data_IF_473442834210
#
_entry.id   IF_473442834210
#
_cell.length_a   1.000
_cell.length_b   1.000
_cell.length_c   1.000
_cell.angle_alpha   90.00
_cell.angle_beta   90.00
_cell.angle_gamma   90.00
#
_symmetry.space_group_name_H-M   'P 1'
#
loop_
_entity.id
_entity.type
_entity.pdbx_description
1 polymer ?
#
# COMPACT_ATOMS: atom_id res chain seq x y z
N UNK A 1 8.08 15.05 -8.05
CA UNK A 1 6.53 15.05 -8.59
C UNK A 1 6.08 14.11 -7.92
N UNK A 2 4.93 14.36 -6.96
CA UNK A 2 3.77 13.67 -6.12
C UNK A 2 2.27 13.29 -6.35
N UNK A 3 1.96 13.33 -7.31
CA UNK A 3 0.30 13.47 -7.99
C UNK A 3 0.21 11.95 -8.45
N UNK A 4 -1.43 11.81 -8.31
CA UNK A 4 -2.59 10.54 -8.49
C UNK A 4 -3.21 11.59 -9.36
N UNK A 5 -3.34 11.02 -10.70
CA UNK A 5 -4.35 11.53 -11.53
C UNK A 5 -4.94 10.52 -11.79
N UNK A 6 -6.87 10.96 -11.89
CA UNK A 6 -7.68 9.93 -12.40
C UNK A 6 -8.40 10.07 -13.64
N UNK A 7 -8.75 9.08 -14.35
CA UNK A 7 -9.72 9.75 -15.68
C UNK A 7 -10.56 8.50 -15.76
N UNK A 8 -11.10 9.05 -16.97
CA UNK A 8 -12.28 8.06 -17.37
C UNK A 8 -12.31 7.90 -18.91
N UNK A 9 -12.67 7.01 -19.42
CA UNK A 9 -13.22 7.04 -21.11
C UNK A 9 -14.21 6.94 -21.37
N UNK A 10 -15.01 8.15 -22.21
CA UNK A 10 -16.33 8.30 -22.67
C UNK A 10 -16.94 6.94 -23.14
N UNK A 11 -15.93 6.58 -24.31
CA UNK A 11 -16.14 5.60 -25.30
C UNK A 11 -15.60 4.19 -24.84
N UNK A 12 -15.12 3.67 -23.55
CA UNK A 12 -15.37 2.89 -23.51
C UNK A 12 -15.08 2.55 -21.75
N UNK A 13 -15.98 1.56 -21.52
CA UNK A 13 -16.66 1.29 -19.49
C UNK A 13 -14.97 1.22 -18.98
N UNK A 14 -14.47 2.51 -18.89
CA UNK A 14 -12.95 2.00 -18.46
C UNK A 14 -12.48 3.61 -17.69
N UNK A 15 -11.93 2.77 -16.21
CA UNK A 15 -11.41 4.08 -15.60
C UNK A 15 -10.23 4.18 -15.31
N UNK A 16 -8.94 4.90 -15.54
CA UNK A 16 -7.75 5.17 -15.33
C UNK A 16 -7.62 5.46 -14.06
N UNK A 17 -5.86 5.29 -13.73
CA UNK A 17 -5.24 5.74 -12.59
C UNK A 17 -3.67 6.21 -12.94
N UNK A 18 -3.19 7.47 -12.83
CA UNK A 18 -1.60 6.98 -12.90
C UNK A 18 -0.70 8.05 -12.15
N UNK A 19 0.09 7.59 -11.55
CA UNK A 19 0.78 7.94 -10.28
C UNK A 19 2.18 8.61 -10.74
N UNK A 20 2.96 9.76 -10.07
CA UNK A 20 4.03 9.91 -10.26
C UNK A 20 4.43 10.38 -8.97
N UNK A 21 5.68 9.79 -7.98
CA UNK A 21 6.06 9.87 -6.99
C UNK A 21 7.85 9.86 -7.02
N UNK A 22 7.63 11.26 -6.49
CA UNK A 22 9.58 11.30 -6.09
C UNK A 22 9.77 11.79 -5.05
N UNK A 23 9.85 13.09 -4.02
CA UNK A 23 9.76 13.28 -3.21
C UNK A 23 9.33 12.78 -1.69
N UNK A 24 7.96 12.19 -1.76
CA UNK A 24 7.35 11.61 -1.32
C UNK A 24 7.96 10.28 -1.17
N UNK A 25 8.65 9.32 -1.94
CA UNK A 25 9.27 8.29 -1.61
C UNK A 25 10.30 8.11 -1.52
N UNK A 26 11.31 9.45 -1.69
CA UNK A 26 12.60 9.67 -0.94
C UNK A 26 12.65 9.95 0.32
N UNK A 27 11.75 10.52 0.63
CA UNK A 27 11.10 10.83 2.24
C UNK A 27 10.73 9.25 3.62
N UNK A 28 10.62 8.21 2.66
CA UNK A 28 10.40 6.88 2.62
C UNK A 28 11.83 6.43 2.93
N UNK A 29 12.26 6.54 2.03
CA UNK A 29 14.05 5.74 1.66
C UNK A 29 15.11 6.57 2.59
N UNK A 30 15.04 7.78 3.51
CA UNK A 30 15.58 8.72 3.83
C UNK A 30 15.89 8.06 4.85
N UNK A 31 15.90 7.21 5.38
CA UNK A 31 16.10 6.53 6.72
C UNK A 31 16.58 4.93 6.76
N UNK A 32 16.51 4.45 5.60
CA UNK A 32 16.22 3.10 5.39
C UNK A 32 17.64 2.92 4.31
N UNK A 33 18.28 1.52 4.69
CA UNK A 33 19.54 1.09 3.82
C UNK A 33 19.03 -0.26 3.51
N UNK A 34 17.59 -0.49 2.64
CA UNK A 34 17.31 -1.79 2.18
C UNK A 34 18.45 -1.71 0.62
N UNK A 35 18.65 -3.21 0.97
CA UNK A 35 18.89 -3.86 -1.20
C UNK A 35 17.96 -3.42 -2.10
N UNK A 36 18.60 -3.37 -3.30
CA UNK A 36 18.08 -2.46 -4.28
C UNK A 36 16.79 -3.61 -4.39
N UNK A 37 16.76 -4.80 -4.75
CA UNK A 37 15.77 -5.70 -4.94
C UNK A 37 14.48 -5.21 -3.41
N UNK A 38 14.92 -4.80 -2.87
CA UNK A 38 13.78 -4.60 -1.22
C UNK A 38 12.90 -3.45 -1.95
N UNK A 39 14.12 -2.08 -2.14
CA UNK A 39 13.68 -1.07 -2.44
C UNK A 39 13.04 -1.22 -3.93
N UNK A 40 13.08 -1.37 -4.66
CA UNK A 40 12.21 -1.74 -6.07
C UNK A 40 10.71 -2.64 -5.88
N UNK A 41 10.91 -3.71 -4.89
CA UNK A 41 9.39 -4.14 -4.18
C UNK A 41 8.83 -3.36 -3.19
N UNK A 42 9.51 -2.53 -2.66
CA UNK A 42 8.86 -1.51 -1.40
C UNK A 42 8.24 -0.24 -2.31
N UNK A 43 8.58 -0.31 -3.61
CA UNK A 43 8.23 1.44 -4.38
C UNK A 43 7.19 0.44 -5.09
N UNK A 44 7.44 -0.42 -5.46
CA UNK A 44 6.31 -0.83 -6.57
C UNK A 44 5.18 -0.95 -5.67
N UNK A 45 4.93 -1.66 -4.37
CA UNK A 45 3.64 -1.40 -3.07
C UNK A 45 3.45 -0.17 -3.38
N UNK A 46 4.01 0.35 -3.01
CA UNK A 46 3.96 2.09 -2.70
C UNK A 46 3.16 2.91 -3.85
N UNK A 47 3.77 2.81 -5.18
CA UNK A 47 2.60 2.75 -6.07
C UNK A 47 1.55 2.26 -6.62
N UNK A 48 1.39 0.88 -6.23
CA UNK A 48 0.09 -0.14 -6.33
C UNK A 48 -0.79 0.49 -5.23
N UNK A 49 -0.28 0.66 -4.33
CA UNK A 49 -1.51 1.43 -3.04
C UNK A 49 -1.90 2.61 -2.94
N UNK A 50 -0.76 3.59 -3.94
CA UNK A 50 -1.39 5.05 -4.38
C UNK A 50 -2.42 4.46 -5.39
N UNK A 51 -2.89 3.43 -6.16
CA UNK A 51 -3.70 3.43 -6.78
C UNK A 51 -4.35 3.02 -7.04
N UNK A 52 -4.71 2.14 -5.82
CA UNK A 52 -5.61 1.64 -5.43
C UNK A 52 -6.44 2.62 -4.54
N UNK A 53 -5.73 3.81 -3.32
CA UNK A 53 -6.01 4.91 -2.57
C UNK A 53 -7.16 5.51 -3.32
N UNK A 54 -7.09 5.65 -4.92
CA UNK A 54 -8.02 6.68 -5.69
C UNK A 54 -9.47 6.07 -5.50
N UNK A 55 -9.24 5.06 -5.32
CA UNK A 55 -11.06 3.90 -5.48
C UNK A 55 -11.56 4.18 -4.14
N UNK A 56 -11.25 4.26 -3.36
CA UNK A 56 -11.47 4.73 -2.15
C UNK A 56 -12.47 5.76 -1.91
N UNK A 57 -13.72 5.00 -1.26
CA UNK A 57 -15.21 6.18 -1.34
C UNK A 57 -15.41 6.72 -0.25
N UNK A 58 -14.40 6.85 0.95
CA UNK A 58 -14.89 6.67 2.09
C UNK A 58 -13.44 7.40 3.30
N UNK A 59 -13.52 8.14 3.94
CA UNK A 59 -12.43 8.98 4.89
C UNK A 59 -12.09 7.32 5.80
N UNK A 60 -10.56 7.23 5.67
CA UNK A 60 -10.18 5.85 5.97
C UNK A 60 -8.46 5.69 5.55
N UNK A 61 -7.80 4.35 6.06
CA UNK A 61 -6.61 3.88 5.60
C UNK A 61 -7.35 3.04 4.68
N UNK A 62 -6.67 3.01 3.73
CA UNK A 62 -5.87 1.46 2.52
C UNK A 62 -4.60 1.04 3.53
N UNK A 63 -4.55 -0.24 3.71
CA UNK A 63 -3.58 -0.67 4.45
C UNK A 63 -3.16 -1.99 3.19
N UNK A 64 -1.71 -2.16 2.46
CA UNK A 64 -1.67 -2.96 2.04
C UNK A 64 -0.51 -4.02 3.04
N UNK A 65 -0.54 -5.14 2.69
CA UNK A 65 0.50 -6.08 3.89
C UNK A 65 0.60 -7.39 2.96
N UNK A 66 2.08 -7.46 2.64
CA UNK A 66 2.59 -8.25 2.31
C UNK A 66 3.34 -9.54 3.25
N UNK A 67 2.54 -10.40 3.67
CA UNK A 67 3.32 -11.49 4.65
C UNK A 67 3.78 -12.45 4.41
N UNK A 68 4.97 -13.05 4.66
CA UNK A 68 5.54 -14.55 4.28
C UNK A 68 5.81 -14.91 5.63
N UNK A 69 7.02 -16.51 5.19
CA UNK A 69 8.05 -16.99 5.90
C UNK A 69 9.41 -16.39 5.54
N UNK A 70 9.64 -16.37 4.38
CA UNK A 70 10.57 -15.97 3.26
C UNK A 70 11.78 -14.86 3.90
N UNK A 71 12.40 -14.48 3.15
CA UNK A 71 13.81 -13.20 3.47
C UNK A 71 12.40 -11.73 3.78
N UNK A 72 11.37 -11.68 2.82
CA UNK A 72 10.28 -10.39 3.60
C UNK A 72 9.84 -11.32 4.65
N UNK A 73 9.54 -11.02 5.82
CA UNK A 73 8.47 -10.93 7.15
C UNK A 73 7.42 -10.64 6.70
N UNK A 74 7.60 -8.99 6.52
CA UNK A 74 6.38 -8.10 6.58
C UNK A 74 6.78 -6.98 5.76
N UNK A 75 5.80 -7.02 4.82
CA UNK A 75 5.94 -5.67 3.86
C UNK A 75 4.77 -4.70 4.23
N UNK A 76 4.76 -3.23 4.41
CA UNK A 76 3.47 -2.86 5.01
C UNK A 76 3.42 -1.67 4.15
N UNK A 77 2.47 -0.92 3.65
CA UNK A 77 1.95 0.51 3.27
C UNK A 77 0.96 1.08 3.69
N UNK A 78 0.87 1.87 3.93
CA UNK A 78 -0.71 2.40 4.42
C UNK A 78 -1.03 4.12 3.94
N UNK A 79 -1.82 4.24 3.14
CA UNK A 79 -2.77 5.12 2.50
C UNK A 79 -3.84 6.01 3.17
N UNK A 80 -3.83 7.41 3.80
CA UNK A 80 -5.62 7.70 4.09
C UNK A 80 -5.88 8.37 2.78
N UNK A 81 -7.18 8.20 2.91
CA UNK A 81 -7.90 8.84 2.15
C UNK A 81 -7.31 10.82 1.79
N UNK A 82 -6.47 11.40 2.44
CA UNK A 82 -5.87 12.59 2.22
C UNK A 82 -4.70 12.24 1.28
N UNK A 83 -4.36 11.12 0.58
CA UNK A 83 -3.14 10.76 0.11
C UNK A 83 -1.65 10.68 0.65
N UNK A 84 -1.83 10.93 2.11
CA UNK A 84 -1.04 10.70 2.91
C UNK A 84 -0.57 9.34 3.21
N UNK A 85 1.08 9.33 3.19
CA UNK A 85 1.34 7.45 3.06
C UNK A 85 2.53 7.18 4.31
N UNK A 86 2.56 6.18 4.32
CA UNK A 86 3.80 5.78 5.02
C UNK A 86 4.37 3.93 4.65
N UNK A 87 5.57 3.83 4.56
CA UNK A 87 5.84 2.48 4.06
C UNK A 87 6.98 1.87 4.74
N UNK A 88 6.74 0.13 4.48
CA UNK A 88 7.96 -0.14 5.39
C UNK A 88 8.35 -1.60 5.07
N UNK A 89 9.24 -2.24 5.49
CA UNK A 89 9.51 -3.66 5.24
C UNK A 89 10.55 -4.20 6.13
N UNK A 90 9.82 -5.48 6.61
CA UNK A 90 10.99 -6.31 7.66
C UNK A 90 11.55 -7.60 7.25
N UNK A 91 12.73 -7.69 7.18
CA UNK A 91 13.38 -8.78 6.82
C UNK A 91 13.90 -9.52 7.67
N UNK A 92 13.87 -10.49 7.24
CA UNK A 92 14.32 -12.26 8.10
C UNK A 92 15.37 -12.42 7.79
N UNK A 93 15.98 -12.10 6.99
CA UNK A 93 17.72 -12.27 6.67
C UNK A 93 18.16 -10.95 6.83
N UNK A 94 20.09 -11.51 7.24
CA UNK A 94 20.87 -9.90 6.79
C UNK A 94 20.81 -9.32 5.47
N UNK A 95 20.31 -7.64 5.17
CA UNK A 95 20.28 -7.25 3.95
C UNK A 95 21.50 -7.83 3.41
N UNK A 96 22.46 -7.89 3.57
CA UNK A 96 23.48 -8.25 2.70
C UNK A 96 23.37 -9.99 1.95
N UNK A 97 22.63 -10.67 2.57
CA UNK A 97 21.94 -11.91 2.17
C UNK A 97 21.25 -11.46 0.55
N UNK A 98 20.66 -10.58 0.28
CA UNK A 98 19.70 -10.61 -0.77
C UNK A 98 20.52 -10.13 -1.77
N UNK A 99 20.17 -11.07 -2.95
CA UNK A 99 20.90 -10.59 -4.13
C UNK A 99 20.04 -9.73 -5.01
N UNK A 100 20.82 -8.57 -5.65
CA UNK A 100 20.47 -7.27 -6.21
C UNK A 100 19.30 -7.24 -7.33
N UNK A 101 18.78 -8.72 -8.33
CA UNK A 101 17.77 -8.85 -8.79
C UNK A 101 16.78 -9.52 -8.05
N UNK A 102 16.74 -10.60 -7.29
CA UNK A 102 15.90 -11.09 -6.23
C UNK A 102 14.38 -10.85 -6.46
N UNK A 103 13.74 -11.58 -6.81
CA UNK A 103 12.37 -11.62 -7.55
C UNK A 103 11.17 -11.24 -6.16
N UNK A 104 9.82 -11.10 -6.32
CA UNK A 104 8.82 -10.83 -5.28
C UNK A 104 8.44 -12.42 -5.13
N UNK A 105 8.71 -13.51 -5.70
CA UNK A 105 8.11 -15.04 -5.81
C UNK A 105 9.24 -15.16 -4.62
N UNK A 106 10.08 -14.92 -4.91
CA UNK A 106 11.68 -15.44 -3.78
C UNK A 106 11.27 -14.67 -2.72
N UNK A 107 11.27 -13.58 -2.36
CA UNK A 107 11.57 -12.73 -1.35
C UNK A 107 10.52 -13.02 -0.59
N UNK A 108 9.06 -13.50 -0.60
CA UNK A 108 8.02 -13.38 -0.10
C UNK A 108 7.34 -14.85 -0.10
N UNK A 109 8.42 -15.75 -0.27
CA UNK A 109 8.04 -17.35 -0.49
C UNK A 109 6.72 -17.45 -1.31
N UNK A 110 6.46 -16.93 -2.11
CA UNK A 110 4.93 -17.21 -2.76
C UNK A 110 4.81 -18.36 -2.92
N UNK A 111 5.59 -19.29 -3.52
CA UNK A 111 5.16 -20.76 -3.78
C UNK A 111 4.60 -21.60 -2.71
N UNK A 112 4.59 -21.05 -1.02
CA UNK A 112 3.96 -21.59 -0.25
C UNK A 112 3.51 -20.74 1.26
N UNK A 113 3.99 -19.81 1.50
CA UNK A 113 3.35 -18.93 2.66
C UNK A 113 3.15 -17.58 2.35
N UNK A 114 3.45 -17.07 1.18
CA UNK A 114 3.52 -15.50 0.65
C UNK A 114 1.87 -15.14 0.79
N UNK A 115 1.35 -14.17 0.86
CA UNK A 115 -0.02 -13.33 1.58
C UNK A 115 0.07 -12.35 1.13
N UNK A 116 -0.99 -11.85 0.54
CA UNK A 116 -1.34 -10.33 0.32
C UNK A 116 -2.38 -9.80 1.52
N UNK A 117 -2.62 -9.08 1.96
CA UNK A 117 -3.53 -8.21 2.66
C UNK A 117 -4.02 -7.13 2.75
N UNK A 118 -5.47 -6.97 1.89
CA UNK A 118 -5.75 -5.93 1.72
C UNK A 118 -6.66 -4.76 2.87
N UNK A 119 -6.31 -4.33 3.87
CA UNK A 119 -7.71 -3.67 4.80
C UNK A 119 -7.97 -2.27 4.27
N UNK A 120 -8.90 -2.16 4.44
CA UNK A 120 -10.03 -0.98 4.77
C UNK A 120 -10.39 -0.52 5.65
N UNK A 121 -9.69 0.42 6.23
CA UNK A 121 -10.40 0.72 7.87
C UNK A 121 -11.14 2.42 7.62
N UNK A 122 -12.51 2.18 7.59
CA UNK A 122 -13.21 3.41 7.58
C UNK A 122 -12.56 4.72 9.12
N UNK A 123 -12.33 5.35 8.92
CA UNK A 123 -12.28 6.19 9.70
C UNK A 123 -13.88 6.93 11.09
N UNK A 124 -15.09 6.14 10.44
CA UNK A 124 -15.79 6.21 10.98
C UNK A 124 -16.57 5.00 11.70
N UNK A 125 -15.64 4.06 11.70
CA UNK A 125 -16.56 3.01 12.17
C UNK A 125 -17.37 2.73 13.52
N UNK A 126 -18.29 2.08 13.59
CA UNK A 126 -18.63 1.85 14.73
C UNK A 126 -18.22 1.13 16.20
N UNK A 127 -18.23 1.32 17.18
CA UNK A 127 -17.48 0.48 18.04
C UNK A 127 -17.95 -1.20 17.36
N UNK A 128 -16.78 -2.05 18.19
CA UNK A 128 -16.81 -2.87 17.34
C UNK A 128 -17.08 -3.47 16.40
N UNK A 129 -16.74 -2.76 15.23
CA UNK A 129 -16.74 -3.14 13.75
C UNK A 129 -15.41 -3.34 13.40
N UNK A 130 -14.95 -4.72 12.92
CA UNK A 130 -13.75 -4.77 12.16
C UNK A 130 -13.78 -4.51 11.05
N UNK A 131 -12.57 -3.90 10.26
CA UNK A 131 -12.39 -3.56 9.23
C UNK A 131 -12.10 -4.66 8.34
N UNK A 132 -13.17 -3.73 6.74
CA UNK A 132 -12.95 -4.84 5.54
C UNK A 132 -11.51 -5.15 5.41
N UNK A 133 -11.22 -6.63 5.34
CA UNK A 133 -10.15 -7.25 4.80
C UNK A 133 -10.42 -8.16 3.81
N UNK A 134 -9.39 -8.15 2.94
CA UNK A 134 -9.27 -9.11 1.79
C UNK A 134 -8.09 -9.87 1.91
N UNK A 135 -7.56 -11.14 1.70
CA UNK A 135 -6.68 -12.17 1.70
C UNK A 135 -6.72 -13.12 0.68
N UNK A 136 -5.30 -12.63 -0.32
CA UNK A 136 -4.95 -13.39 -1.20
C UNK A 136 -3.52 -14.27 -1.07
N UNK A 137 -3.37 -15.67 -1.47
CA UNK A 137 -2.19 -16.64 -1.34
C UNK A 137 -1.27 -15.81 -2.66
N UNK A 138 -0.40 -15.42 -2.90
CA UNK A 138 0.69 -15.01 -3.88
C UNK A 138 1.08 -16.65 -4.97
N UNK A 139 -0.24 -16.71 -5.36
CA UNK A 139 0.13 -17.90 -6.06
C UNK A 139 -1.23 -17.92 -6.97
N UNK A 140 -1.08 -18.69 -8.90
CA UNK A 140 -1.97 -19.02 -8.94
C UNK A 140 -2.19 -20.59 -8.57
N UNK A 141 -3.58 -20.70 -9.63
CA UNK A 141 -4.31 -22.10 -9.43
C UNK A 141 -4.25 -22.59 -10.73
N UNK A 142 -3.72 -23.22 -11.50
CA UNK A 142 -3.76 -23.49 -13.33
C UNK A 142 -4.45 -25.44 -13.12
N UNK A 143 -5.28 -25.90 -12.77
CA UNK A 143 -5.15 -26.80 -12.54
C UNK A 143 -4.37 -27.48 -11.42
N UNK A 144 -3.66 -28.50 -11.59
CA UNK A 144 -2.63 -28.98 -10.97
C UNK A 144 -1.35 -27.96 -10.25
N UNK A 145 -1.08 -26.88 -10.90
CA UNK A 145 0.42 -25.99 -11.50
C UNK A 145 -0.20 -25.70 -10.93
N UNK A 146 0.97 -24.60 -9.68
CA UNK A 146 1.14 -23.70 -8.65
C UNK A 146 1.82 -23.03 -9.26
N UNK A 147 1.57 -21.67 -9.60
CA UNK A 147 2.43 -20.40 -10.16
C UNK A 147 2.16 -19.00 -9.53
N UNK A 148 3.83 -19.30 -8.75
CA UNK A 148 3.90 -17.96 -8.17
C UNK A 148 3.39 -17.08 -8.78
N UNK A 149 3.52 -15.50 -7.79
CA UNK A 149 3.51 -13.95 -8.25
C UNK A 149 4.53 -13.73 -8.59
N UNK A 150 4.96 -13.41 -9.23
CA UNK A 150 6.31 -12.73 -9.53
C UNK A 150 6.18 -11.04 -9.08
N UNK A 151 5.28 -10.12 -9.34
CA UNK A 151 5.82 -9.02 -9.15
C UNK A 151 4.31 -8.38 -8.36
N UNK A 152 4.13 -6.95 -7.52
CA UNK A 152 3.49 -6.13 -7.10
C UNK A 152 2.36 -6.22 -8.17
N UNK A 153 2.48 -6.00 -9.14
CA UNK A 153 1.21 -5.85 -10.24
C UNK A 153 0.54 -7.08 -10.13
N UNK A 154 1.19 -8.48 -10.71
CA UNK A 154 0.68 -9.41 -10.65
C UNK A 154 -0.47 -9.69 -9.44
N UNK A 155 0.44 -9.62 -7.92
CA UNK A 155 -0.25 -9.63 -6.55
C UNK A 155 -1.52 -8.40 -6.43
N UNK A 156 -1.50 -7.61 -7.07
CA UNK A 156 -2.77 -6.76 -6.79
C UNK A 156 -3.67 -6.93 -8.15
N UNK A 157 -3.18 -7.40 -9.54
CA UNK A 157 -4.58 -8.14 -9.98
C UNK A 157 -5.01 -9.43 -10.24
N UNK A 158 -4.11 -10.30 -9.32
CA UNK A 158 -4.98 -11.72 -8.65
C UNK A 158 -6.04 -11.28 -7.50
N UNK A 159 -5.28 -10.26 -6.80
CA UNK A 159 -6.76 -9.60 -5.44
C UNK A 159 -7.52 -9.23 -6.30
N UNK A 160 -7.74 -8.06 -6.65
CA UNK A 160 -8.67 -7.70 -7.77
C UNK A 160 -9.39 -8.59 -8.49
N UNK A 161 -8.81 -9.33 -9.14
CA UNK A 161 -9.80 -10.56 -9.57
C UNK A 161 -10.53 -11.81 -8.86
N UNK A 162 -9.86 -11.98 -7.73
CA UNK A 162 -10.45 -12.56 -7.01
C UNK A 162 -11.52 -12.51 -5.68
N UNK A 163 -10.99 -10.73 -4.86
CA UNK A 163 -11.76 -10.55 -4.37
C UNK A 163 -12.74 -9.35 -4.37
N UNK A 164 -12.58 -8.62 -5.38
CA UNK A 164 -13.08 -7.34 -5.85
C UNK A 164 -14.18 -7.50 -7.11
N UNK A 165 -13.93 -8.77 -8.04
CA UNK A 165 -14.32 -9.41 -9.31
C UNK A 165 -14.26 -8.29 -10.46
N UNK A 166 -13.17 -7.66 -10.60
CA UNK A 166 -12.72 -6.51 -11.28
C UNK A 166 -11.48 -6.60 -11.92
N UNK A 167 -11.75 -6.45 -13.20
CA UNK A 167 -11.04 -6.82 -14.59
C UNK A 167 -10.23 -5.72 -14.48
N UNK A 168 -8.33 -5.74 -14.04
CA UNK A 168 -7.58 -4.75 -13.72
C UNK A 168 -6.23 -4.72 -14.03
N UNK A 169 -5.95 -3.78 -15.08
CA UNK A 169 -4.75 -4.03 -15.84
C UNK A 169 -3.70 -2.99 -14.84
N UNK A 170 -2.34 -3.33 -14.20
CA UNK A 170 -1.49 -2.10 -13.51
C UNK A 170 -0.13 -2.82 -13.77
N UNK A 171 0.60 -1.40 -14.29
CA UNK A 171 1.81 -1.52 -14.49
C UNK A 171 2.54 -0.85 -13.60
N UNK A 172 3.88 -0.97 -12.94
CA UNK A 172 4.74 -0.49 -11.98
C UNK A 172 5.66 -0.34 -12.22
N UNK A 173 6.47 0.61 -12.11
CA UNK A 173 7.94 0.60 -12.32
C UNK A 173 8.53 1.55 -10.63
N UNK A 174 9.87 1.51 -10.35
CA UNK A 174 10.50 2.16 -8.96
C UNK A 174 11.83 1.62 -9.31
N UNK A 175 12.57 3.42 -8.49
CA UNK A 175 14.18 3.04 -8.37
C UNK A 175 13.96 3.21 -7.02
N UNK A 176 15.55 4.35 -6.97
CA UNK A 176 16.26 4.92 -5.72
C UNK A 176 15.11 6.33 -5.56
N UNK A 177 14.70 6.98 -6.78
CA UNK A 177 14.21 8.37 -6.88
C UNK A 177 12.90 8.45 -7.54
N UNK A 178 12.27 7.91 -7.76
CA UNK A 178 10.68 7.74 -8.51
C UNK A 178 10.24 6.37 -8.07
N UNK A 179 8.72 6.35 -8.17
CA UNK A 179 7.59 5.46 -8.23
C UNK A 179 7.02 6.13 -9.37
N UNK A 180 6.10 5.48 -9.98
CA UNK A 180 5.45 5.71 -11.02
C UNK A 180 4.11 4.24 -11.54
N UNK A 181 3.59 4.75 -11.73
CA UNK A 181 2.54 3.51 -12.38
C UNK A 181 1.59 4.11 -12.99
N UNK A 182 0.48 2.76 -14.19
CA UNK A 182 -0.64 2.86 -14.54
C UNK A 182 -1.64 2.08 -13.95
N UNK A 183 -2.74 2.17 -13.94
CA UNK A 183 -3.98 1.06 -13.49
C UNK A 183 -4.86 1.50 -14.43
N UNK A 184 -5.75 0.70 -15.29
CA UNK A 184 -6.60 0.20 -16.24
C UNK A 184 -7.84 -1.02 -15.58
N UNK A 185 -8.81 -0.08 -15.24
CA UNK A 185 -10.08 -1.36 -14.68
C UNK A 185 -10.96 -1.06 -15.21
N UNK A 186 -11.58 -2.18 -15.51
CA UNK A 186 -13.23 -1.88 -16.54
C UNK A 186 -14.24 -1.58 -15.43
N UNK A 187 -14.96 -1.02 -16.15
CA UNK A 187 -15.80 -0.63 -14.93
C UNK A 187 -17.12 -1.76 -15.28
N UNK A 188 -17.84 -2.51 -14.16
CA UNK A 188 -19.29 -2.70 -14.24
C UNK A 188 -20.34 -2.48 -15.39
N UNK A 189 -20.87 -3.07 -16.15
CA UNK A 189 -21.72 -2.62 -17.16
C UNK A 189 -23.10 -2.14 -16.33
N UNK A 190 -23.52 -1.91 -15.70
CA UNK A 190 -24.35 -1.38 -14.56
C UNK A 190 -24.24 -0.16 -14.41
N UNK A 191 -23.28 0.82 -14.53
CA UNK A 191 -22.64 1.41 -14.71
C UNK A 191 -23.06 3.07 -15.51
N UNK A 192 -22.46 4.19 -15.50
CA UNK A 192 -23.00 5.56 -16.45
C UNK A 192 -22.29 4.96 -17.94
N UNK A 193 -22.30 3.73 -18.05
CA UNK A 193 -21.51 3.23 -19.74
C UNK A 193 -22.86 2.37 -20.13
N UNK A 194 -23.96 2.25 -19.23
CA UNK A 194 -24.95 1.07 -19.77
C UNK A 194 -25.61 1.84 -20.97
N UNK A 195 -25.62 2.48 -21.93
CA UNK A 195 -25.55 2.83 -23.15
C UNK A 195 -24.47 2.26 -24.26
N UNK A 196 -23.44 1.77 -23.70
CA UNK A 196 -23.13 0.97 -24.91
C UNK A 196 -23.58 -0.56 -25.57
N UNK A 197 -23.52 -0.27 -26.47
CA UNK A 197 -23.21 -2.05 -26.76
C UNK A 197 -22.32 -2.98 -26.11
N UNK A 198 -23.00 -4.00 -25.35
CA UNK A 198 -21.88 -5.65 -25.07
C UNK A 198 -20.16 -5.57 -25.76
N UNK A 199 -20.92 -5.65 -26.90
CA UNK A 199 -19.85 -5.96 -27.81
C UNK A 199 -18.79 -4.78 -28.07
N UNK A 200 -19.62 -3.45 -28.26
CA UNK A 200 -18.68 -2.19 -28.51
C UNK A 200 -17.69 -1.91 -27.00
N UNK A 201 -18.28 -2.44 -25.96
CA UNK A 201 -17.90 -2.40 -24.67
C UNK A 201 -16.53 -3.00 -24.30
N UNK A 202 -16.48 -4.42 -25.09
CA UNK A 202 -15.50 -5.65 -25.20
C UNK A 202 -14.27 -5.04 -25.87
N UNK A 203 -14.69 -4.61 -26.61
CA UNK A 203 -13.63 -3.79 -27.92
C UNK A 203 -13.35 -2.69 -27.58
N UNK A 204 -13.54 -1.99 -26.78
CA UNK A 204 -13.03 -0.62 -26.53
C UNK A 204 -12.19 -1.06 -24.95
N UNK A 205 -12.29 -1.80 -23.88
CA UNK A 205 -11.84 -2.64 -22.98
C UNK A 205 -10.37 -2.70 -23.72
N UNK A 206 -10.42 -3.61 -24.89
CA UNK A 206 -8.79 -4.47 -25.24
C UNK A 206 -8.42 -3.28 -26.28
N UNK A 207 -8.89 -2.32 -26.47
CA UNK A 207 -8.03 -0.85 -27.30
C UNK A 207 -7.63 -0.49 -25.90
N UNK A 208 -8.11 0.22 -25.20
CA UNK A 208 -7.23 0.88 -23.81
C UNK A 208 -6.42 0.05 -23.19
N UNK A 209 -6.67 -1.36 -23.12
CA UNK A 209 -5.86 -2.26 -22.69
C UNK A 209 -4.70 -2.43 -23.56
N UNK A 210 -4.56 -2.54 -24.86
CA UNK A 210 -3.73 -2.24 -25.71
C UNK A 210 -2.70 -1.04 -25.58
N UNK A 211 -3.14 -0.12 -25.81
CA UNK A 211 -3.14 1.40 -25.74
C UNK A 211 -2.04 1.22 -24.28
N UNK A 212 -2.67 0.77 -23.01
CA UNK A 212 -1.56 0.88 -21.98
C UNK A 212 -0.19 -0.49 -21.98
N UNK A 213 -0.61 -1.10 -22.49
CA UNK A 213 0.93 -1.84 -22.39
C UNK A 213 1.66 -1.35 -23.20
N UNK A 214 1.71 -0.49 -24.24
CA UNK A 214 2.80 0.14 -24.85
C UNK A 214 3.47 1.08 -23.83
N UNK A 215 3.34 1.02 -22.41
CA UNK A 215 3.74 1.93 -21.65
C UNK A 215 5.25 1.35 -20.57
N UNK A 216 5.95 2.23 -20.86
CA UNK A 216 7.74 1.91 -20.84
C UNK A 216 8.08 2.00 -19.34
N UNK A 217 8.86 1.26 -18.63
CA UNK A 217 9.43 1.28 -17.45
C UNK A 217 9.90 3.26 -17.28
N UNK A 218 10.80 3.59 -18.42
CA UNK A 218 11.63 5.25 -18.49
C UNK A 218 10.13 5.81 -18.62
N UNK A 219 9.45 5.70 -18.87
CA UNK A 219 7.99 6.76 -19.20
C UNK A 219 7.54 6.91 -18.16
N UNK A 220 7.19 5.47 -17.47
CA UNK A 220 6.60 6.00 -15.72
C UNK A 220 7.36 6.40 -15.19
N UNK A 221 8.29 6.15 -15.25
CA UNK A 221 9.85 7.10 -14.28
C UNK A 221 9.98 8.64 -14.38
N UNK A 222 9.66 8.99 -15.56
CA UNK A 222 10.25 10.24 -15.67
C UNK A 222 9.32 11.54 -16.66
N UNK A 223 8.04 10.63 -16.88
CA UNK A 223 6.87 11.66 -17.59
C UNK A 223 6.07 11.93 -16.20
N UNK A 224 5.17 12.83 -16.63
CA UNK A 224 4.23 13.69 -15.70
C UNK A 224 2.62 12.59 -16.13
N UNK A 225 1.73 12.79 -15.04
CA UNK A 225 0.50 11.70 -14.99
C UNK A 225 0.07 12.06 -16.63
N UNK A 226 0.01 13.90 -16.62
CA UNK A 226 -0.53 14.31 -17.99
C UNK A 226 0.03 14.06 -19.24
N UNK A 227 1.29 13.84 -18.95
CA UNK A 227 2.17 13.58 -20.33
C UNK A 227 1.89 12.21 -20.74
N UNK A 228 1.56 11.24 -19.79
CA UNK A 228 1.25 9.58 -19.92
C UNK A 228 0.24 9.60 -20.80
N UNK A 229 -0.83 10.22 -20.13
CA UNK A 229 -2.28 9.77 -20.05
C UNK A 229 -2.41 10.61 -21.85
N UNK A 230 -1.82 11.81 -22.17
CA UNK A 230 -1.69 12.60 -23.80
C UNK A 230 -0.99 11.29 -24.40
N UNK A 231 0.00 10.85 -24.28
CA UNK A 231 0.70 10.01 -25.16
C UNK A 231 -0.11 8.66 -25.59
N UNK A 232 -0.37 8.06 -24.25
CA UNK A 232 -1.41 7.03 -24.26
C UNK A 232 -2.62 6.83 -24.94
N UNK A 233 -3.53 8.04 -24.63
CA UNK A 233 -4.95 8.04 -25.08
C UNK A 233 -5.20 9.62 -26.07
N UNK A 234 -4.23 9.61 -26.73
CA UNK A 234 -4.66 10.83 -27.54
C UNK A 234 -5.74 10.66 -28.57
N UNK A 235 -5.20 9.32 -29.27
CA UNK A 235 -6.60 9.18 -30.29
C UNK A 235 -8.13 8.72 -29.62
N UNK A 236 -8.52 8.03 -28.38
CA UNK A 236 -9.27 8.25 -27.70
C UNK A 236 -9.57 9.51 -27.27
N UNK A 237 -9.13 10.28 -26.75
CA UNK A 237 -9.16 11.89 -26.25
C UNK A 237 -10.31 12.57 -27.77
N UNK A 238 -9.23 12.34 -28.92
CA UNK A 238 -9.84 13.04 -30.23
C UNK A 238 -11.29 12.21 -30.55
N UNK A 239 -11.23 11.16 -30.38
CA UNK A 239 -12.62 10.36 -31.09
C UNK A 239 -13.73 10.25 -30.22
N UNK A 240 -13.15 9.91 -29.10
CA UNK A 240 -14.67 9.16 -27.91
C UNK A 240 -14.45 10.04 -26.24
N UNK A 241 -13.38 11.20 -26.16
CA UNK A 241 -13.12 11.73 -25.00
C UNK A 241 -12.78 11.11 -24.19
N UNK A 242 -11.64 11.64 -23.44
CA UNK A 242 -11.27 11.26 -21.89
C UNK A 242 -11.09 12.29 -21.34
N UNK A 243 -11.92 12.25 -19.65
CA UNK A 243 -12.19 13.05 -18.90
C UNK A 243 -11.23 12.95 -18.22
N UNK A 244 -10.15 13.71 -17.42
CA UNK A 244 -8.90 14.07 -16.37
C UNK A 244 -9.57 14.53 -15.08
N UNK A 245 -9.50 14.09 -14.04
CA UNK A 245 -9.98 14.47 -12.89
C UNK A 245 -8.65 15.45 -12.14
N UNK A 246 -8.77 16.76 -11.53
CA UNK A 246 -7.64 17.46 -10.55
C UNK A 246 -6.94 16.43 -10.50
N UNK A 247 -5.63 16.34 -10.53
CA UNK A 247 -4.52 15.76 -9.89
C UNK A 247 -4.47 16.12 -7.93
N UNK A 248 -4.15 14.59 -7.59
CA UNK A 248 -4.28 15.05 -6.45
C UNK A 248 -2.47 14.90 -6.10
N UNK A 249 -2.55 15.55 -4.67
CA UNK A 249 -0.89 16.01 -4.15
C UNK A 249 -0.86 14.20 -3.35
N UNK A 250 0.29 13.82 -3.26
CA UNK A 250 0.67 12.74 -2.58
C UNK A 250 1.87 13.11 -1.48
N UNK A 251 1.61 12.62 -0.14
CA UNK A 251 2.65 13.39 0.97
C UNK A 251 3.23 12.08 1.74
N UNK A 252 4.53 12.10 1.77
CA UNK A 252 5.32 11.15 3.12
C UNK A 252 4.65 11.41 4.45
N UNK A 253 3.72 10.60 5.03
CA UNK A 253 3.50 11.53 6.39
C UNK A 253 3.26 10.12 7.58
N UNK A 254 4.37 10.04 8.73
CA UNK A 254 4.58 9.31 9.41
C UNK A 254 3.73 9.76 10.64
N UNK A 255 3.09 8.96 11.25
CA UNK A 255 1.96 9.07 12.31
C UNK A 255 2.19 8.83 13.73
N UNK A 256 3.81 8.13 13.99
CA UNK A 256 4.23 7.62 15.23
C UNK A 256 4.62 8.97 16.32
N UNK A 257 4.01 8.85 17.69
CA UNK A 257 4.08 10.01 18.32
C UNK A 257 5.23 9.11 19.63
N UNK A 258 5.33 9.73 20.73
CA UNK A 258 5.81 9.17 22.01
C UNK A 258 4.47 8.65 22.57
N UNK A 259 3.52 9.05 22.69
CA UNK A 259 2.47 8.42 23.58
C UNK A 259 2.00 7.20 22.75
N UNK A 260 2.05 6.58 21.47
CA UNK A 260 1.69 5.54 20.90
C UNK A 260 3.08 4.58 20.89
N UNK A 261 4.43 5.22 21.51
CA UNK A 261 5.26 3.62 22.03
C UNK A 261 4.87 3.56 23.17
N UNK A 262 4.57 5.40 23.98
CA UNK A 262 4.36 4.20 25.71
C UNK A 262 2.92 3.52 25.57
N UNK A 263 2.14 3.32 24.85
CA UNK A 263 0.73 2.20 24.73
C UNK A 263 1.97 0.87 24.30
N UNK A 264 2.53 0.71 23.37
CA UNK A 264 3.33 -0.26 23.07
C UNK A 264 3.80 -0.85 24.48
N UNK A 265 4.43 0.01 25.15
CA UNK A 265 5.47 -0.36 26.50
C UNK A 265 4.18 -0.72 27.04
N UNK A 266 3.09 -0.02 27.71
CA UNK A 266 2.03 -0.59 28.16
C UNK A 266 1.83 -1.93 28.19
N UNK A 267 1.33 -2.43 26.56
CA UNK A 267 1.14 -3.77 25.98
C UNK A 267 2.45 -4.66 26.50
N UNK A 268 3.20 -4.60 26.56
CA UNK A 268 4.90 -5.46 26.88
C UNK A 268 4.52 -5.95 28.30
N UNK A 269 4.36 -4.90 29.03
CA UNK A 269 4.05 -5.11 30.65
C UNK A 269 4.99 -4.32 31.14
N UNK A 270 5.21 -3.88 32.46
CA UNK A 270 5.81 -3.15 33.64
C UNK A 270 6.76 -4.29 33.94
N UNK A 271 6.43 -5.42 34.15
CA UNK A 271 8.05 -6.62 34.43
C UNK A 271 9.14 -6.33 33.52
N UNK A 272 8.83 -6.76 32.19
CA UNK A 272 9.10 -6.64 30.90
C UNK A 272 10.47 -5.36 30.73
N UNK A 273 9.61 -4.26 30.76
CA UNK A 273 10.01 -2.83 30.94
C UNK A 273 11.40 -2.71 31.89
N UNK A 274 10.63 -2.90 33.32
CA UNK A 274 11.74 -2.94 33.73
C UNK A 274 12.95 -3.80 34.01
N UNK A 275 12.88 -4.95 33.32
CA UNK A 275 13.86 -5.73 32.99
C UNK A 275 15.16 -5.15 32.09
N UNK A 276 14.43 -4.78 31.19
CA UNK A 276 15.11 -3.67 30.25
C UNK A 276 15.86 -2.64 30.91
N UNK A 277 15.30 -1.97 31.38
CA UNK A 277 15.86 -1.05 32.05
C UNK A 277 17.07 -1.25 33.08
N UNK A 278 16.54 -2.40 33.75
CA UNK A 278 18.02 -3.28 34.88
C UNK A 278 19.15 -3.22 33.85
N UNK A 279 18.87 -4.02 32.59
CA UNK A 279 19.96 -4.48 31.94
C UNK A 279 20.65 -3.33 31.19
N UNK A 280 19.51 -1.86 30.40
CA UNK A 280 20.11 -1.05 29.38
C UNK A 280 19.95 0.35 29.80
N UNK A 281 19.55 0.27 31.39
CA UNK A 281 19.54 1.87 31.92
C UNK A 281 18.61 2.81 31.13
N UNK A 282 18.07 2.48 29.60
CA UNK A 282 16.66 2.92 29.09
C UNK A 282 16.06 1.65 28.13
N UNK A 283 14.91 2.47 27.91
CA UNK A 283 14.38 1.92 26.81
C UNK A 283 14.57 2.61 24.95
N UNK A 284 15.03 2.24 24.24
CA UNK A 284 15.08 2.89 23.23
C UNK A 284 14.40 1.91 21.94
N UNK A 285 13.56 3.05 21.33
CA UNK A 285 13.19 2.15 20.37
C UNK A 285 13.11 2.92 19.00
N UNK A 286 12.98 2.93 17.70
CA UNK A 286 12.75 3.34 16.51
C UNK A 286 11.42 3.14 16.00
N UNK A 287 11.13 3.99 15.08
CA UNK A 287 9.81 3.56 14.39
C UNK A 287 10.28 3.41 13.40
N UNK A 288 9.60 2.13 12.84
CA UNK A 288 9.92 1.49 11.79
C UNK A 288 9.71 2.06 9.84
N UNK A 289 8.47 2.63 10.43
CA UNK A 289 8.13 3.40 9.18
C UNK A 289 9.35 5.02 8.70
N UNK A 290 9.63 5.67 9.98
CA UNK A 290 10.28 7.03 9.82
C UNK A 290 11.58 7.17 10.47
N UNK A 291 11.73 6.05 11.05
CA UNK A 291 13.43 5.86 12.09
C UNK A 291 13.56 6.99 12.99
N UNK A 292 12.43 7.51 13.64
CA UNK A 292 12.18 8.45 14.58
C UNK A 292 12.59 7.51 15.68
N UNK A 293 13.76 8.06 16.35
CA UNK A 293 14.22 6.94 17.64
C UNK A 293 13.20 8.25 18.81
N UNK A 294 12.92 7.16 19.54
CA UNK A 294 12.09 7.16 21.10
C UNK A 294 13.13 6.63 22.25
N UNK A 295 13.58 7.75 23.30
CA UNK A 295 14.14 7.20 24.29
C UNK A 295 13.13 7.53 25.67
N UNK A 296 12.90 6.27 26.88
CA UNK A 296 12.34 6.31 27.89
C UNK A 296 13.03 5.91 28.92
N UNK A 297 13.50 6.87 30.06
CA UNK A 297 14.19 6.37 31.08
C UNK A 297 13.41 5.96 32.24
N UNK A 298 14.17 5.38 33.18
CA UNK A 298 13.08 4.71 34.69
C UNK A 298 12.62 5.81 35.40
N UNK A 299 12.35 6.95 34.96
CA UNK A 299 11.43 7.82 35.23
C UNK A 299 10.07 8.05 34.55
N UNK A 300 10.55 8.10 32.98
CA UNK A 300 9.42 8.40 31.99
C UNK A 300 8.92 6.60 32.24
N UNK A 301 9.12 5.80 32.01
CA UNK A 301 8.66 4.35 32.12
C UNK A 301 7.89 3.88 33.62
N UNK A 302 8.11 4.61 34.36
CA UNK A 302 7.57 4.73 35.86
C UNK A 302 6.44 5.66 35.68
N UNK A 303 6.20 6.68 34.77
CA UNK A 303 5.25 7.56 34.38
C UNK A 303 3.58 6.59 33.75
N UNK A 304 4.64 6.15 32.24
CA UNK A 304 3.64 5.57 31.67
C UNK A 304 2.97 4.15 32.31
N UNK A 305 2.89 3.71 33.43
CA UNK A 305 2.50 2.49 34.16
C UNK A 305 1.53 3.20 35.01
N UNK A 306 2.11 4.69 35.71
CA UNK A 306 1.19 5.51 36.65
C UNK A 306 -0.17 5.92 35.94
N UNK A 307 0.34 6.66 35.03
CA UNK A 307 -1.45 6.72 34.13
C UNK A 307 -2.28 6.30 34.14
N UNK A 308 -2.14 4.40 33.60
CA UNK A 308 -3.36 3.61 34.11
C UNK A 308 -4.09 3.34 35.21
N UNK A 309 -3.28 3.32 36.69
CA UNK A 309 -3.91 3.26 37.70
C UNK A 309 -4.81 4.53 37.84
N UNK A 310 -4.42 5.43 37.49
CA UNK A 310 -5.84 7.05 37.58
C UNK A 310 -6.71 6.74 36.45
N UNK A 311 -6.72 5.90 35.84
CA UNK A 311 -7.28 5.42 34.72
C UNK A 311 -9.05 4.23 34.81
N UNK A 312 -7.99 3.99 36.03
CA UNK A 312 -8.84 2.43 36.41
C UNK A 312 -9.73 3.22 37.60
N UNK A 313 -8.56 3.83 38.49
CA UNK A 313 -9.53 4.26 39.56
C UNK A 313 -10.73 4.97 39.37
N UNK A 314 -11.19 6.14 38.18
CA UNK A 314 -12.20 6.46 37.97
C UNK A 314 -12.99 5.55 37.15
N UNK A 315 -13.13 4.41 36.76
CA UNK A 315 -14.19 3.49 36.36
C UNK A 315 -15.23 3.20 37.35
N UNK A 316 -16.19 3.76 37.17
CA UNK A 316 -17.25 3.43 38.08
C UNK A 316 -17.34 1.74 38.78
N UNK A 317 -17.72 1.10 39.87
CA UNK A 317 -17.93 -0.42 39.77
C UNK A 317 -19.23 -0.33 38.55
N UNK A 318 -19.09 -1.41 37.97
CA UNK A 318 -20.32 -2.27 37.07
C UNK A 318 -21.37 -3.12 37.90
N UNK A 319 -22.20 -2.08 37.89
CA UNK A 319 -23.50 -2.72 38.82
C UNK A 319 -24.11 -4.04 37.80
N UNK A 320 -23.64 -4.89 38.34
CA UNK A 320 -24.37 -6.14 38.34
C UNK A 320 -25.83 -6.55 38.32
N UNK A 321 -26.37 -6.68 37.28
CA UNK A 321 -27.11 -7.12 37.78
C UNK A 321 -27.51 -8.30 36.70
#
# INVERSE_FOLDING_TARGET
MNELLVFMCDGAPVRGEIVSIGSAWQAVLERRNDPPAIRKILGDFVGAATLLSASLKFDGTLIIQAQSKGPIQLLVVEYKSDLSMRATVKLSVDPSEIEPDATLGELLDASHSGRLVITLDPADREPGQAPYQGIVALQEHAGTVIKPVTSAAEAIALYMQNSEQLDTRIWLSSNATHVGGLLLQRLPDSGGHAHLDPQEAAEGWNRIQALGETITDEELLTLTPEVILRRLFLEESVNSGVRSFPARKIQFACRCSRTKVADILRMLGEEEVEDIIAEQGKVETACEFCGKMYQFDAVDCRQVFKTDLLSDATRPPSSGH
#
